data_IF_983680145981
#
_entry.id   IF_983680145981
#
_cell.length_a   1.000
_cell.length_b   1.000
_cell.length_c   1.000
_cell.angle_alpha   90.00
_cell.angle_beta   90.00
_cell.angle_gamma   90.00
#
_symmetry.space_group_name_H-M   'P 1'
#
loop_
_entity.id
_entity.type
_entity.pdbx_description
1 polymer ?
#
# COMPACT_ATOMS: atom_id res chain seq x y z
N UNK A 1 -8.06 4.07 12.70
CA UNK A 1 -6.99 5.09 11.90
C UNK A 1 -6.60 3.93 11.82
N UNK A 2 -5.56 3.49 9.97
CA UNK A 2 -5.11 2.89 9.87
C UNK A 2 -3.19 3.27 10.13
N UNK A 3 -2.40 2.25 10.41
CA UNK A 3 -1.24 2.59 10.89
C UNK A 3 -0.49 2.80 9.26
N UNK A 4 0.67 3.42 9.19
CA UNK A 4 1.45 3.78 7.91
C UNK A 4 2.05 2.33 7.34
N UNK A 5 1.99 1.34 7.73
CA UNK A 5 2.51 0.16 7.64
C UNK A 5 1.90 -0.72 6.84
N UNK A 6 0.38 -0.22 7.55
CA UNK A 6 -1.13 -1.42 6.81
C UNK A 6 -1.54 -0.74 5.82
N UNK A 7 -1.12 1.09 5.58
CA UNK A 7 -1.59 1.60 4.50
C UNK A 7 -0.67 1.68 3.30
N UNK A 8 0.44 1.42 3.54
CA UNK A 8 1.72 1.21 2.75
C UNK A 8 1.25 -0.68 2.07
N UNK A 9 0.81 -1.10 2.71
CA UNK A 9 0.44 -2.45 2.75
C UNK A 9 -0.93 -2.50 1.83
N UNK A 10 -1.75 -1.81 1.84
CA UNK A 10 -3.15 -1.71 0.66
C UNK A 10 -2.65 -1.10 -0.17
N UNK A 11 -1.63 -0.30 -0.44
CA UNK A 11 -1.05 0.53 -1.96
C UNK A 11 -0.29 -0.97 -2.38
N UNK A 12 0.43 -1.86 -1.82
CA UNK A 12 1.76 -2.51 -2.26
C UNK A 12 0.28 -3.62 -3.02
N UNK A 13 -0.80 -4.13 -2.37
CA UNK A 13 -1.52 -5.01 -2.72
C UNK A 13 -2.23 -4.41 -4.15
N UNK A 14 -2.65 -3.41 -4.39
CA UNK A 14 -2.65 -3.06 -6.31
C UNK A 14 -1.81 -2.44 -6.91
N UNK A 15 -0.70 -3.12 -6.85
CA UNK A 15 0.85 -3.06 -7.22
C UNK A 15 0.47 -3.77 -8.50
N UNK A 16 0.54 -3.24 -10.02
CA UNK A 16 -0.06 -4.44 -10.82
C UNK A 16 -0.59 -5.21 -11.11
N UNK A 17 -1.97 -4.82 -10.13
CA UNK A 17 -3.29 -5.61 -10.19
C UNK A 17 -4.33 -5.02 -12.06
N UNK A 18 -3.38 -4.20 -12.48
CA UNK A 18 -4.23 -3.63 -14.04
C UNK A 18 -5.57 -2.70 -13.06
N UNK A 19 -5.48 -1.99 -11.98
CA UNK A 19 -6.81 -2.07 -12.01
C UNK A 19 -6.67 -0.63 -11.43
N UNK A 20 -7.00 0.95 -11.94
CA UNK A 20 -6.95 2.16 -11.12
C UNK A 20 -6.86 2.55 -9.68
N UNK A 21 -5.98 3.23 -9.52
CA UNK A 21 -6.79 3.66 -8.34
C UNK A 21 -7.12 5.16 -8.43
N UNK A 22 -8.82 5.49 -7.84
CA UNK A 22 -9.42 6.46 -8.25
C UNK A 22 -9.59 6.70 -9.77
N UNK A 23 -9.45 8.16 -10.22
CA UNK A 23 -9.36 8.35 -11.15
C UNK A 23 -7.99 7.80 -12.34
N UNK A 24 -7.44 6.91 -11.88
CA UNK A 24 -6.27 6.65 -12.59
C UNK A 24 -5.28 7.41 -12.77
N UNK A 25 -5.00 8.57 -12.20
CA UNK A 25 -3.62 9.52 -12.05
C UNK A 25 -3.03 9.85 -10.43
N UNK A 26 -1.89 10.00 -10.87
CA UNK A 26 -0.74 9.80 -9.72
C UNK A 26 -1.41 10.11 -8.50
N UNK A 27 -2.08 11.44 -8.38
CA UNK A 27 -2.99 11.75 -7.06
C UNK A 27 -3.80 11.17 -6.56
N UNK A 28 -4.25 10.61 -7.38
CA UNK A 28 -5.63 9.85 -6.83
C UNK A 28 -4.78 8.27 -5.86
N UNK A 29 -3.37 7.89 -5.85
CA UNK A 29 -2.78 6.75 -5.36
C UNK A 29 -2.33 7.60 -4.02
N UNK A 30 -1.79 8.90 -4.19
CA UNK A 30 -1.72 9.66 -2.97
C UNK A 30 -2.68 10.15 -2.49
N UNK A 31 -3.98 10.18 -2.41
CA UNK A 31 -4.80 10.54 -1.95
C UNK A 31 -5.88 9.51 -1.28
N UNK A 32 -6.15 8.46 -1.80
CA UNK A 32 -5.91 7.15 -1.58
C UNK A 32 -5.62 6.73 -0.26
N UNK A 33 -3.50 6.66 -0.06
CA UNK A 33 -3.18 6.57 0.66
C UNK A 33 -2.99 7.41 2.42
N UNK A 34 -3.18 8.78 1.96
CA UNK A 34 -3.40 9.52 2.87
C UNK A 34 -4.65 9.24 3.86
N UNK A 35 -5.94 9.11 3.30
CA UNK A 35 -7.19 8.98 3.22
C UNK A 35 -7.32 7.56 4.26
N UNK A 36 -6.48 6.96 4.11
CA UNK A 36 -6.35 5.59 5.10
C UNK A 36 -5.60 6.02 6.52
N UNK A 37 -4.82 6.65 6.21
CA UNK A 37 -4.26 7.05 7.26
C UNK A 37 -4.36 7.95 8.42
N UNK A 38 -5.69 8.85 7.48
CA UNK A 38 -6.17 10.01 8.20
C UNK A 38 -7.43 10.52 7.51
N UNK A 39 -8.72 9.08 7.99
CA UNK A 39 -9.83 8.65 7.74
C UNK A 39 -10.80 10.40 7.84
N UNK A 40 -10.37 10.66 9.09
CA UNK A 40 -11.11 11.69 9.66
C UNK A 40 -10.30 12.80 9.20
N UNK A 41 -9.66 13.28 8.47
CA UNK A 41 -9.10 14.04 7.95
C UNK A 41 -9.71 15.74 7.67
N UNK A 42 -9.33 16.86 8.13
CA UNK A 42 -10.09 17.81 7.95
C UNK A 42 -9.58 18.54 6.40
N UNK A 43 -8.07 18.27 6.46
CA UNK A 43 -7.69 18.73 5.22
C UNK A 43 -7.50 17.26 3.91
N UNK A 44 -7.96 17.22 3.08
CA UNK A 44 -7.77 16.25 2.10
C UNK A 44 -7.48 16.27 0.60
N UNK A 45 -7.04 15.52 -0.05
CA UNK A 45 -5.96 15.76 -0.97
C UNK A 45 -7.64 15.54 -2.43
N UNK A 46 -8.97 14.83 -1.94
CA UNK A 46 -9.83 14.96 -2.42
C UNK A 46 -10.01 14.53 -4.04
N UNK A 47 -9.01 13.45 -4.59
CA UNK A 47 -8.62 13.55 -5.53
C UNK A 47 -9.18 12.27 -6.19
N UNK A 48 -10.41 12.08 -6.26
CA UNK A 48 -10.91 11.25 -6.67
C UNK A 48 -11.61 10.02 -6.03
N UNK A 49 -11.40 9.81 -4.77
CA UNK A 49 -11.80 8.80 -3.72
C UNK A 49 -12.06 9.43 -2.15
N UNK A 50 -12.48 10.95 -2.57
CA UNK A 50 -12.75 11.60 -1.26
C UNK A 50 -13.35 13.06 -1.37
N UNK A 51 -13.02 13.77 -0.82
CA UNK A 51 -13.49 15.72 -1.01
C UNK A 51 -12.27 15.97 -0.96
N UNK A 52 -12.03 17.36 -1.88
CA UNK A 52 -11.22 18.24 -0.89
C UNK A 52 -11.60 19.11 -0.36
N UNK A 53 -10.98 19.25 0.49
CA UNK A 53 -10.89 20.47 2.00
C UNK A 53 -9.50 20.86 2.37
N UNK A 54 -9.08 21.78 2.85
CA UNK A 54 -8.56 22.72 3.42
C UNK A 54 -7.32 23.01 2.66
N UNK A 55 -7.30 23.35 1.27
CA UNK A 55 -6.42 23.93 0.10
C UNK A 55 -6.27 25.10 0.21
N UNK A 56 -4.57 25.45 0.07
CA UNK A 56 -4.03 26.97 0.73
C UNK A 56 -3.31 27.72 -0.86
N UNK A 57 -3.20 26.98 -2.04
CA UNK A 57 -2.59 27.13 -2.78
C UNK A 57 -2.97 26.16 -3.91
N UNK A 58 -2.80 26.21 -5.20
CA UNK A 58 -2.92 25.11 -6.35
C UNK A 58 -3.11 24.03 -6.10
N UNK A 59 -4.16 23.33 -6.40
CA UNK A 59 -4.52 21.94 -6.04
C UNK A 59 -4.05 21.49 -7.54
N UNK A 60 -3.99 22.08 -8.25
CA UNK A 60 -4.07 21.13 -10.06
C UNK A 60 -2.75 20.91 -10.07
N UNK A 61 -1.77 21.04 -10.04
CA UNK A 61 -0.15 20.43 -10.08
C UNK A 61 0.16 19.63 -8.53
N UNK A 62 0.53 18.62 -9.27
CA UNK A 62 1.32 17.59 -8.36
C UNK A 62 2.26 18.21 -7.41
N UNK A 63 3.14 18.54 -8.36
CA UNK A 63 4.40 19.41 -7.84
C UNK A 63 4.50 19.93 -6.35
N UNK A 64 2.68 21.23 -6.49
CA UNK A 64 2.51 21.88 -5.90
C UNK A 64 1.59 21.22 -4.39
N UNK A 65 1.35 20.12 -4.41
CA UNK A 65 0.53 19.12 -3.15
C UNK A 65 1.33 19.13 -1.73
N UNK A 66 2.30 19.49 -1.79
CA UNK A 66 3.21 19.89 -0.29
C UNK A 66 2.66 20.97 0.21
N UNK A 67 3.04 22.60 -0.52
CA UNK A 67 2.62 23.64 -0.35
C UNK A 67 1.10 23.89 -0.21
N UNK A 68 0.04 23.30 -0.90
CA UNK A 68 -1.39 23.78 -1.17
C UNK A 68 -2.17 23.29 -0.72
N UNK A 69 -1.81 22.59 0.66
CA UNK A 69 -2.68 21.78 1.94
C UNK A 69 -2.20 22.18 2.90
N UNK A 70 -2.77 22.41 3.83
CA UNK A 70 -2.26 22.24 5.42
C UNK A 70 -2.45 21.17 6.33
N UNK A 71 -1.33 20.31 5.91
CA UNK A 71 -1.03 18.88 6.53
C UNK A 71 -1.00 19.03 7.74
N UNK A 72 -0.41 19.96 8.78
CA UNK A 72 0.20 19.99 10.06
C UNK A 72 -1.83 19.73 10.55
N UNK A 73 -2.62 20.91 9.96
CA UNK A 73 -4.05 19.89 10.25
C UNK A 73 -4.25 18.34 10.86
N UNK A 74 -3.70 17.72 10.31
CA UNK A 74 -3.60 15.86 9.81
C UNK A 74 -2.64 15.67 10.90
N UNK A 75 -2.07 16.20 11.59
CA UNK A 75 -0.85 16.03 11.91
C UNK A 75 0.37 15.17 11.01
N UNK A 76 0.50 15.39 9.47
CA UNK A 76 2.09 15.39 8.48
C UNK A 76 2.62 16.26 8.72
N UNK A 77 3.37 16.63 8.50
CA UNK A 77 4.93 16.74 8.49
C UNK A 77 5.24 17.10 6.71
N UNK A 78 5.56 19.06 6.33
CA UNK A 78 6.39 18.76 5.16
C UNK A 78 7.51 19.53 5.06
N UNK A 79 8.37 19.19 4.44
CA UNK A 79 9.96 19.53 4.30
C UNK A 79 10.27 19.42 2.67
N UNK A 80 10.79 20.55 2.27
CA UNK A 80 11.67 20.88 1.36
C UNK A 80 12.88 19.90 1.06
N UNK A 81 13.29 19.31 2.09
CA UNK A 81 14.60 18.75 2.13
C UNK A 81 14.71 17.76 3.31
N UNK A 82 15.33 16.70 3.18
CA UNK A 82 16.44 15.70 4.53
C UNK A 82 15.78 14.54 3.73
N UNK A 83 15.93 13.20 4.79
CA UNK A 83 16.21 11.92 4.19
C UNK A 83 14.98 11.62 3.81
N UNK A 84 15.05 10.90 2.62
CA UNK A 84 13.43 9.62 2.55
C UNK A 84 13.49 8.85 3.43
N UNK A 85 12.66 8.50 3.49
CA UNK A 85 11.39 7.72 5.01
C UNK A 85 10.33 7.44 4.35
N UNK A 86 10.34 5.94 4.54
CA UNK A 86 9.32 4.89 4.47
C UNK A 86 7.81 5.74 4.45
N UNK A 87 6.85 5.60 3.97
CA UNK A 87 5.49 6.03 4.26
C UNK A 87 5.14 7.68 3.52
N UNK A 88 6.43 8.18 3.49
CA UNK A 88 6.19 9.58 2.45
C UNK A 88 5.42 9.61 1.60
N UNK A 89 4.94 10.77 1.53
CA UNK A 89 4.28 11.57 0.08
C UNK A 89 5.79 12.00 -0.55
N UNK A 90 6.26 11.94 -1.67
CA UNK A 90 6.77 13.26 -2.28
C UNK A 90 6.26 13.75 -3.78
N UNK A 91 6.51 14.60 -3.97
CA UNK A 91 6.16 15.64 -4.77
C UNK A 91 7.61 15.28 -5.72
N UNK A 92 7.29 15.38 -7.11
CA UNK A 92 8.34 15.57 -8.31
C UNK A 92 7.90 16.80 -8.91
N UNK A 93 9.05 17.94 -9.38
CA UNK A 93 8.93 19.31 -10.32
C UNK A 93 8.58 18.91 -11.38
N UNK A 94 8.27 19.82 -11.96
CA UNK A 94 7.77 19.79 -13.79
C UNK A 94 8.92 19.48 -14.25
N UNK A 95 8.61 18.62 -15.10
CA UNK A 95 9.82 18.83 -16.76
C UNK A 95 8.80 19.36 -17.79
N UNK A 96 10.06 19.27 -18.89
CA UNK A 96 9.48 19.68 -20.23
C UNK A 96 8.05 19.01 -20.91
N UNK A 97 8.18 17.94 -20.59
CA UNK A 97 6.89 16.59 -20.90
C UNK A 97 5.88 16.79 -19.99
N UNK A 98 6.22 17.10 -18.74
CA UNK A 98 4.83 16.77 -17.73
C UNK A 98 4.76 18.15 -16.85
N UNK A 99 4.32 18.71 -17.24
CA UNK A 99 4.38 20.82 -16.61
C UNK A 99 3.59 20.89 -15.24
N UNK A 100 2.89 19.61 -14.75
CA UNK A 100 2.48 19.24 -13.55
C UNK A 100 2.86 18.76 -12.32
N UNK A 101 4.15 18.09 -12.55
CA UNK A 101 5.12 17.46 -12.07
C UNK A 101 4.33 16.01 -12.06
N UNK A 102 5.06 15.49 -10.85
CA UNK A 102 4.77 14.27 -9.88
C UNK A 102 4.57 13.49 -8.39
N UNK A 103 3.38 13.09 -8.23
CA UNK A 103 3.58 12.70 -6.87
C UNK A 103 3.69 11.22 -6.34
N UNK A 104 4.36 10.46 -5.85
CA UNK A 104 4.49 9.14 -5.55
C UNK A 104 4.62 8.66 -4.16
N UNK A 105 4.78 7.53 -3.80
CA UNK A 105 4.77 7.54 -2.08
C UNK A 105 6.19 6.12 -2.42
N UNK A 106 6.85 6.34 -0.84
CA UNK A 106 7.82 6.11 -0.97
C UNK A 106 7.47 4.61 -0.13
N UNK A 107 8.03 3.57 -0.65
CA UNK A 107 7.46 1.99 0.21
C UNK A 107 9.15 1.60 0.93
N UNK A 108 9.82 1.55 0.50
CA UNK A 108 10.93 1.59 1.03
C UNK A 108 12.71 2.49 0.95
N UNK A 109 13.04 2.61 1.57
CA UNK A 109 14.29 2.77 1.23
C UNK A 109 15.77 1.91 1.95
N UNK A 110 16.60 1.90 1.27
CA UNK A 110 17.82 0.44 1.56
C UNK A 110 18.84 1.13 0.83
N UNK A 111 19.92 2.15 1.57
CA UNK A 111 21.06 2.41 0.85
C UNK A 111 20.70 3.74 0.22
N UNK A 112 21.33 3.66 -1.20
CA UNK A 112 21.22 4.41 -2.23
C UNK A 112 19.64 3.85 -3.14
N UNK A 113 19.28 2.72 -2.80
CA UNK A 113 17.80 2.16 -3.33
C UNK A 113 16.58 2.56 -2.73
N UNK A 114 16.21 3.62 -3.49
CA UNK A 114 14.42 3.83 -3.31
C UNK A 114 13.76 3.04 -4.32
N UNK A 115 12.58 2.61 -3.04
CA UNK A 115 11.52 2.04 -3.88
C UNK A 115 9.89 2.41 -4.05
N UNK A 116 9.78 3.24 -4.99
CA UNK A 116 8.76 3.90 -5.13
C UNK A 116 7.26 3.06 -5.74
N UNK A 117 6.26 3.54 -4.64
CA UNK A 117 4.80 3.29 -5.19
C UNK A 117 4.49 4.41 -6.24
N UNK A 118 3.89 4.97 -7.74
CA UNK A 118 3.29 5.23 -8.37
C UNK A 118 2.46 5.10 -9.23
N UNK A 119 1.63 5.51 -9.36
CA UNK A 119 0.25 5.42 -10.68
C UNK A 119 0.16 6.77 -12.02
N UNK A 120 -0.13 6.10 -13.18
CA UNK A 120 0.35 7.35 -14.54
C UNK A 120 1.52 7.57 -14.65
N UNK A 121 2.57 6.34 -14.46
CA UNK A 121 3.75 6.23 -14.53
C UNK A 121 4.11 5.19 -16.35
N UNK A 122 4.84 6.26 -16.96
CA UNK A 122 5.13 5.26 -18.02
C UNK A 122 3.51 4.50 -19.13
N UNK A 123 2.29 5.72 -19.22
CA UNK A 123 1.28 4.88 -19.75
C UNK A 123 0.61 4.44 -18.91
N UNK A 124 1.06 3.72 -17.55
CA UNK A 124 0.27 2.85 -16.78
C UNK A 124 -0.61 3.43 -15.42
N UNK A 125 -1.99 3.42 -15.82
CA UNK A 125 -3.17 4.31 -15.00
C UNK A 125 -3.47 3.09 -13.92
N UNK A 126 -2.89 2.19 -13.01
CA UNK A 126 -2.47 1.26 -12.47
C UNK A 126 -1.82 1.65 -11.20
N UNK A 127 -1.56 1.23 -10.29
CA UNK A 127 -0.04 1.66 -9.06
C UNK A 127 0.74 0.77 -10.12
N UNK A 128 1.99 0.96 -9.80
CA UNK A 128 3.62 0.55 -9.97
C UNK A 128 4.64 0.57 -8.86
N UNK A 129 5.40 -0.54 -9.09
CA UNK A 129 6.61 -0.06 -8.28
C UNK A 129 7.54 -0.06 -8.93
N UNK A 130 8.57 1.12 -8.52
CA UNK A 130 9.96 0.90 -9.53
C UNK A 130 10.85 1.21 -8.50
N UNK A 131 12.18 1.51 -9.25
CA UNK A 131 13.42 1.57 -8.54
C UNK A 131 14.14 2.72 -8.77
N UNK A 132 14.61 3.65 -8.10
CA UNK A 132 15.81 4.52 -8.36
C UNK A 132 16.66 4.66 -7.05
N UNK A 133 17.68 5.82 -8.06
CA UNK A 133 19.14 5.85 -7.07
C UNK A 133 18.09 7.69 -5.80
N UNK A 134 18.52 6.62 -4.37
CA UNK A 134 18.09 7.94 -3.45
C UNK A 134 19.02 9.43 -4.00
N UNK A 135 20.06 9.01 -4.02
CA UNK A 135 21.17 10.57 -5.04
C UNK A 135 20.25 11.00 -6.11
N UNK A 136 19.90 10.44 -6.61
CA UNK A 136 19.73 11.55 -8.39
C UNK A 136 18.07 11.27 -8.01
N UNK A 137 17.42 10.68 -7.53
CA UNK A 137 15.82 11.12 -7.66
C UNK A 137 15.95 12.57 -6.43
N UNK A 138 16.57 12.57 -5.23
CA UNK A 138 16.18 13.60 -4.54
C UNK A 138 16.33 15.15 -5.28
N UNK A 139 17.34 15.26 -6.48
CA UNK A 139 17.59 16.11 -7.46
C UNK A 139 16.19 16.76 -8.04
N UNK A 140 15.34 15.88 -7.75
CA UNK A 140 13.92 16.38 -8.57
C UNK A 140 12.32 15.88 -7.74
N UNK A 141 12.97 16.24 -6.50
CA UNK A 141 12.11 16.36 -5.27
C UNK A 141 11.60 17.70 -5.09
N UNK A 142 10.26 17.98 -5.00
CA UNK A 142 9.99 19.71 -4.14
C UNK A 142 9.56 19.57 -2.85
N UNK A 143 8.34 18.38 -2.21
CA UNK A 143 8.48 18.14 -1.21
C UNK A 143 8.67 16.75 -0.64
N UNK A 144 8.64 16.82 0.91
CA UNK A 144 8.43 15.98 1.25
C UNK A 144 7.43 15.68 2.53
N UNK A 145 6.47 14.90 2.37
CA UNK A 145 5.57 14.78 3.18
C UNK A 145 5.07 13.68 3.84
N UNK A 146 5.26 14.02 5.27
CA UNK A 146 5.42 12.50 6.13
C UNK A 146 4.56 13.00 6.93
N UNK A 147 3.91 11.38 7.13
CA UNK A 147 2.70 10.91 8.03
C UNK A 147 3.10 11.07 9.30
N UNK A 148 1.96 11.19 10.24
CA UNK A 148 2.34 11.33 11.47
C UNK A 148 2.15 9.48 12.15
N UNK A 149 2.91 9.36 13.27
CA UNK A 149 3.22 8.41 13.59
C UNK A 149 4.89 7.83 12.92
N UNK A 150 5.44 6.40 13.64
CA UNK A 150 6.28 6.00 12.98
C UNK A 150 5.97 5.27 12.01
N UNK A 151 6.93 5.15 11.15
CA UNK A 151 7.02 4.14 9.98
C UNK A 151 8.34 3.08 10.49
N UNK A 152 8.03 1.96 11.48
CA UNK A 152 8.78 1.04 11.57
C UNK A 152 8.96 0.21 10.52
N UNK A 153 10.54 0.71 10.08
CA UNK A 153 11.21 0.59 8.71
C UNK A 153 12.20 -0.45 8.78
N UNK A 154 11.10 -1.92 9.26
CA UNK A 154 11.91 -3.22 9.23
C UNK A 154 12.63 -3.12 7.73
N UNK A 155 14.03 -2.08 7.76
CA UNK A 155 14.45 -3.13 5.69
C UNK A 155 13.96 -4.28 5.25
N UNK A 156 13.28 -4.48 4.31
CA UNK A 156 12.70 -5.52 3.73
C UNK A 156 14.33 -6.43 3.25
N UNK A 157 14.20 -6.97 4.78
CA UNK A 157 15.19 -8.63 4.23
C UNK A 157 14.60 -9.26 3.13
N UNK A 158 15.30 -8.98 2.01
CA UNK A 158 14.48 -9.83 0.56
C UNK A 158 14.63 -11.30 0.88
N UNK A 159 12.95 -11.70 1.12
CA UNK A 159 12.52 -12.77 0.72
C UNK A 159 11.48 -12.15 0.35
N UNK A 160 11.48 -11.69 -0.64
CA UNK A 160 10.33 -11.27 -1.45
C UNK A 160 8.92 -11.99 -1.64
N UNK A 161 7.82 -11.83 -2.04
CA UNK A 161 6.59 -12.34 -1.86
C UNK A 161 6.78 -13.78 -2.56
N UNK A 162 6.60 -14.70 -1.52
CA UNK A 162 7.01 -16.22 -2.05
C UNK A 162 5.41 -17.08 -2.23
N UNK A 163 5.28 -17.70 -3.21
CA UNK A 163 4.57 -18.66 -3.65
C UNK A 163 4.98 -19.86 -3.32
N UNK A 164 4.15 -20.71 -3.01
CA UNK A 164 4.90 -21.97 -3.15
C UNK A 164 3.76 -23.35 -2.70
N UNK A 165 3.94 -24.31 -3.23
CA UNK A 165 2.80 -25.21 -3.34
C UNK A 165 2.87 -26.10 -1.85
N UNK A 166 1.88 -26.47 -1.72
CA UNK A 166 1.58 -26.75 0.18
C UNK A 166 0.43 -27.48 -0.31
N UNK A 167 0.34 -28.53 0.57
CA UNK A 167 -1.12 -29.40 1.07
C UNK A 167 -1.31 -29.59 2.35
N UNK A 168 -2.71 -28.82 2.56
CA UNK A 168 -2.61 -29.36 4.27
C UNK A 168 -4.37 -28.84 4.32
N UNK A 169 -4.27 -29.37 5.69
CA UNK A 169 -5.74 -28.67 6.14
C UNK A 169 -5.59 -27.72 7.35
N UNK A 170 -6.50 -26.38 6.94
CA UNK A 170 -6.56 -25.39 8.08
C UNK A 170 -7.65 -25.28 9.20
N UNK A 171 -7.18 -25.37 10.52
CA UNK A 171 -8.48 -25.40 11.30
C UNK A 171 -8.89 -24.00 11.91
N UNK A 172 -9.47 -22.84 11.73
CA UNK A 172 -9.49 -21.74 12.16
C UNK A 172 -9.67 -21.70 13.58
N UNK A 173 -8.87 -20.88 14.19
CA UNK A 173 -8.65 -20.72 15.65
C UNK A 173 -9.02 -19.41 15.81
N UNK A 174 -9.68 -18.16 15.08
CA UNK A 174 -10.16 -17.20 15.48
C UNK A 174 -11.52 -16.82 15.39
N UNK A 175 -12.29 -15.66 15.79
CA UNK A 175 -13.70 -15.99 15.49
C UNK A 175 -14.83 -15.50 14.40
N UNK A 176 -13.42 -14.91 13.31
CA UNK A 176 -13.99 -15.17 11.97
C UNK A 176 -13.12 -14.22 10.62
N UNK A 177 -12.40 -15.37 9.48
CA UNK A 177 -11.61 -15.17 8.71
C UNK A 177 -12.33 -14.71 7.50
N UNK A 178 -11.94 -13.82 6.63
CA UNK A 178 -12.69 -13.36 5.07
C UNK A 178 -11.74 -14.85 4.12
N UNK A 179 -13.03 -14.61 3.27
CA UNK A 179 -12.41 -15.79 2.07
C UNK A 179 -12.76 -14.65 0.91
N UNK A 180 -11.52 -14.86 0.16
CA UNK A 180 -11.55 -13.07 -0.73
C UNK A 180 -10.70 -14.36 -2.37
N UNK A 181 -10.97 -13.28 -3.39
CA UNK A 181 -10.97 -13.97 -5.15
C UNK A 181 -9.67 -13.10 -5.37
N UNK A 182 -8.94 -12.63 -4.11
CA UNK A 182 -7.49 -12.20 -4.45
C UNK A 182 -6.52 -12.08 -3.21
N UNK A 183 -5.90 -12.82 -2.95
CA UNK A 183 -4.46 -12.31 -1.70
C UNK A 183 -4.54 -10.60 -1.14
N UNK A 184 -5.69 -10.40 -1.14
CA UNK A 184 -5.27 -8.60 -1.11
C UNK A 184 -6.54 -8.41 0.52
N UNK A 185 -6.69 -7.37 0.94
CA UNK A 185 -7.35 -6.73 1.87
C UNK A 185 -8.52 -6.03 1.27
N UNK A 186 -8.45 -5.44 -0.27
CA UNK A 186 -9.80 -5.19 -0.95
C UNK A 186 -10.55 -6.12 -2.11
N UNK A 187 -9.81 -7.68 -1.80
CA UNK A 187 -10.57 -8.47 -2.47
C UNK A 187 -11.80 -8.93 -2.29
N UNK A 188 -12.63 -8.86 -3.26
CA UNK A 188 -14.03 -9.39 -2.87
C UNK A 188 -13.93 -10.50 -2.12
N UNK A 189 -14.63 -10.41 -0.90
CA UNK A 189 -15.22 -10.99 -0.09
C UNK A 189 -16.06 -12.19 -0.08
N UNK A 190 -16.07 -13.55 -0.38
CA UNK A 190 -17.07 -14.31 -1.05
C UNK A 190 -17.87 -14.94 0.06
N UNK A 191 -17.03 -15.08 1.26
CA UNK A 191 -17.75 -16.00 2.29
C UNK A 191 -16.44 -15.91 3.60
N UNK A 192 -16.87 -16.55 4.53
CA UNK A 192 -16.56 -16.18 5.84
C UNK A 192 -16.01 -17.69 6.84
N UNK A 193 -15.03 -17.75 7.03
CA UNK A 193 -14.90 -19.35 7.70
C UNK A 193 -14.84 -18.33 9.17
N UNK A 194 -15.74 -18.93 10.31
CA UNK A 194 -15.52 -19.08 11.90
C UNK A 194 -14.60 -19.83 13.00
N UNK A 195 -14.34 -19.84 13.97
CA UNK A 195 -13.67 -20.73 14.61
C UNK A 195 -14.30 -22.24 14.87
N UNK A 196 -13.39 -22.93 14.93
CA UNK A 196 -13.89 -24.12 14.25
C UNK A 196 -13.81 -25.11 13.17
N UNK A 197 -14.02 -24.00 12.00
CA UNK A 197 -14.34 -24.58 11.31
C UNK A 197 -12.97 -24.95 10.36
N UNK A 198 -13.14 -25.81 9.05
CA UNK A 198 -11.94 -26.52 8.82
C UNK A 198 -11.93 -26.04 7.26
N UNK A 199 -10.84 -26.25 6.61
CA UNK A 199 -10.74 -26.34 5.26
C UNK A 199 -9.02 -26.65 4.38
N UNK A 200 -9.27 -27.63 3.16
CA UNK A 200 -8.26 -27.68 2.63
C UNK A 200 -7.20 -26.65 1.45
N UNK A 201 -6.01 -26.59 1.43
CA UNK A 201 -5.29 -25.88 0.61
C UNK A 201 -4.86 -26.66 0.10
N UNK A 202 -4.00 -25.71 -1.13
CA UNK A 202 -3.24 -26.49 -1.75
C UNK A 202 -1.39 -25.36 -2.19
N UNK A 203 -2.02 -24.28 -1.92
CA UNK A 203 -0.77 -23.03 -2.08
C UNK A 203 -0.77 -22.27 -0.81
N UNK A 204 0.73 -21.88 -0.43
CA UNK A 204 1.15 -20.80 0.48
C UNK A 204 1.60 -19.69 0.11
N UNK A 205 1.09 -18.28 0.51
CA UNK A 205 1.82 -17.19 -0.36
C UNK A 205 2.15 -16.69 0.93
N UNK A 206 3.12 -16.06 0.82
CA UNK A 206 4.26 -15.21 2.17
C UNK A 206 4.30 -13.71 1.20
N UNK A 207 4.16 -12.63 2.57
CA UNK A 207 4.52 -11.70 2.23
C UNK A 207 4.03 -10.79 0.66
N UNK A 208 2.49 -11.01 1.31
CA UNK A 208 1.79 -10.36 0.05
C UNK A 208 0.56 -9.87 0.67
N UNK A 209 0.58 -8.50 0.74
CA UNK A 209 0.07 -7.72 1.48
C UNK A 209 -0.24 -7.63 3.10
N UNK A 210 0.86 -7.87 3.53
CA UNK A 210 1.12 -8.18 5.24
C UNK A 210 0.29 -9.17 5.87
N UNK A 211 0.27 -10.23 5.19
CA UNK A 211 -0.13 -11.13 5.62
C UNK A 211 0.53 -13.09 4.82
N UNK A 212 0.34 -13.95 5.57
CA UNK A 212 0.40 -15.14 4.70
C UNK A 212 -1.13 -15.52 4.72
N UNK A 213 -0.92 -16.06 3.40
CA UNK A 213 -2.23 -16.53 2.59
C UNK A 213 -2.23 -17.88 2.35
N UNK A 214 -3.55 -18.35 2.46
CA UNK A 214 -3.57 -19.81 1.89
C UNK A 214 -4.43 -19.95 1.15
N UNK A 215 -4.32 -20.66 -0.22
CA UNK A 215 -5.37 -20.80 -1.22
C UNK A 215 -5.90 -21.93 -1.84
N UNK A 216 -7.08 -22.06 -2.15
CA UNK A 216 -7.99 -23.48 -2.39
C UNK A 216 -8.58 -23.04 -4.12
N UNK A 217 -9.18 -24.41 -4.58
CA UNK A 217 -10.26 -23.98 -5.53
C UNK A 217 -11.73 -24.45 -5.01
N UNK A 218 -12.58 -23.37 -4.64
CA UNK A 218 -13.67 -23.82 -4.14
C UNK A 218 -14.43 -24.50 -5.15
N UNK A 219 -15.86 -25.11 -4.73
CA UNK A 219 -16.81 -25.46 -5.41
C UNK A 219 -16.95 -24.95 -6.43
N UNK A 220 -17.21 -23.69 -6.54
CA UNK A 220 -17.14 -22.93 -7.99
C UNK A 220 -16.48 -22.71 -9.01
N UNK A 221 -15.22 -23.77 -8.85
CA UNK A 221 -14.35 -24.31 -9.44
C UNK A 221 -12.99 -22.81 -9.69
N UNK A 222 -13.62 -21.51 -8.78
CA UNK A 222 -12.66 -20.43 -9.10
C UNK A 222 -11.72 -20.13 -7.66
N UNK A 223 -10.27 -19.57 -7.41
CA UNK A 223 -9.53 -19.91 -6.48
C UNK A 223 -9.56 -18.77 -5.87
N UNK A 224 -9.67 -19.65 -4.32
CA UNK A 224 -10.11 -18.39 -3.21
C UNK A 224 -8.47 -18.69 -1.85
N UNK A 225 -8.46 -17.13 -1.71
CA UNK A 225 -7.73 -16.85 -0.68
C UNK A 225 -7.94 -16.45 0.78
N UNK A 226 -7.16 -17.06 1.59
CA UNK A 226 -7.90 -16.64 3.24
C UNK A 226 -6.51 -16.20 3.74
N UNK A 227 -6.45 -14.81 4.68
CA UNK A 227 -5.31 -14.53 5.38
C UNK A 227 -5.35 -15.79 6.62
N UNK A 228 -4.66 -15.41 7.49
CA UNK A 228 -3.86 -16.89 8.06
C UNK A 228 -2.96 -16.26 9.42
N UNK A 229 -2.59 -14.77 8.85
CA UNK A 229 -1.53 -14.30 10.24
C UNK A 229 -0.90 -13.34 9.28
N UNK A 230 -0.17 -12.44 10.12
CA UNK A 230 0.36 -11.46 9.79
C UNK A 230 1.87 -11.56 9.04
N UNK A 231 2.63 -10.99 8.56
CA UNK A 231 3.63 -11.51 7.93
C UNK A 231 5.27 -10.86 8.08
N UNK A 232 6.20 -10.88 8.24
CA UNK A 232 6.85 -9.83 8.74
C UNK A 232 8.49 -10.55 7.82
N UNK A 233 9.32 -9.97 7.12
CA UNK A 233 10.33 -10.92 6.86
C UNK A 233 10.64 -11.78 6.05
N UNK A 234 9.50 -12.08 5.25
CA UNK A 234 9.51 -13.79 4.59
C UNK A 234 8.75 -14.39 5.64
N UNK A 235 8.27 -14.31 6.87
CA UNK A 235 7.65 -15.43 7.26
C UNK A 235 6.79 -14.37 8.30
N UNK A 236 6.01 -15.58 9.16
CA UNK A 236 4.32 -15.46 9.71
C UNK A 236 5.12 -14.40 11.31
N UNK A 237 4.31 -13.35 11.35
CA UNK A 237 4.45 -13.02 12.68
C UNK A 237 3.60 -13.02 13.35
N UNK A 238 3.75 -13.11 14.60
CA UNK A 238 2.84 -13.62 15.64
C UNK A 238 2.12 -14.88 15.33
N UNK A 239 1.12 -15.20 16.23
CA UNK A 239 0.27 -16.39 16.30
C UNK A 239 -0.91 -16.19 14.69
N UNK A 240 -0.75 -17.58 14.38
CA UNK A 240 -1.78 -18.00 13.18
C UNK A 240 -2.96 -18.00 13.74
N UNK A 241 -4.27 -17.44 12.54
CA UNK A 241 -5.15 -17.56 13.02
C UNK A 241 -5.95 -18.86 12.43
N UNK A 242 -5.12 -19.39 12.00
CA UNK A 242 -5.81 -21.22 12.50
C UNK A 242 -4.42 -22.31 12.69
N UNK A 243 -4.77 -23.69 13.37
CA UNK A 243 -3.85 -24.65 13.00
C UNK A 243 -3.69 -25.56 11.53
N UNK A 244 -2.72 -25.83 11.67
CA UNK A 244 -2.53 -26.55 10.03
C UNK A 244 -1.90 -27.47 10.45
N UNK A 245 -2.55 -29.00 9.64
CA UNK A 245 -2.00 -30.31 9.68
C UNK A 245 -1.47 -30.65 8.18
#
# INVERSE_FOLDING_TARGET
MTTVNEALNNVRAQVGSGVSVGNGECYALASWYERMISPDATVGLGAGVGWVSGATGDTISAKNIGSSYNWQANGWTVSTSGPFQAGQIVTLGATSGNPYGHVVIVEAVDGDRLTILEQNYGGKRYPTRNYYSAASYRQQVVHYITPPGTVTQTAPTSAGARTYRETGTMSVTVDAINIRRAPNTSGQIVATYKRGESFDYDTVIIDTNGYVWVSYIGSSGIRNYVATGATKDGKRYGDAWGTFK
#
